data_IF_726384655322
#
_entry.id   IF_726384655322
#
_cell.length_a   1.000
_cell.length_b   1.000
_cell.length_c   1.000
_cell.angle_alpha   90.00
_cell.angle_beta   90.00
_cell.angle_gamma   90.00
#
_symmetry.space_group_name_H-M   'P 1'
#
loop_
_entity.id
_entity.type
_entity.pdbx_description
1 polymer ?
#
# COMPACT_ATOMS: atom_id res chain seq x y z
N UNK A 1 4.70 28.16 -4.87
CA UNK A 1 4.66 26.88 -4.03
C UNK A 1 5.66 27.18 -3.36
N UNK A 2 6.39 27.50 -1.70
CA UNK A 2 7.41 27.47 -1.42
C UNK A 2 8.02 26.17 -0.64
N UNK A 3 8.45 25.21 -1.00
CA UNK A 3 8.77 23.72 -0.99
C UNK A 3 9.83 24.06 0.31
N UNK A 4 9.57 23.37 1.57
CA UNK A 4 10.38 23.63 2.76
C UNK A 4 11.72 22.71 2.44
N UNK A 5 12.67 23.38 3.22
CA UNK A 5 13.55 22.98 2.82
C UNK A 5 14.03 21.18 2.98
N UNK A 6 13.54 20.60 3.81
CA UNK A 6 13.31 19.16 3.61
C UNK A 6 12.79 18.64 2.14
N UNK A 7 11.78 19.17 1.61
CA UNK A 7 11.12 18.83 0.70
C UNK A 7 12.28 19.11 -0.60
N UNK A 8 13.23 20.07 -0.99
CA UNK A 8 14.33 20.56 -1.87
C UNK A 8 15.15 19.31 -1.56
N UNK A 9 15.56 18.82 -0.31
CA UNK A 9 16.82 18.25 -0.09
C UNK A 9 16.63 16.51 -0.50
N UNK A 10 14.91 16.10 -0.64
CA UNK A 10 14.89 14.71 -0.89
C UNK A 10 14.63 15.11 -2.52
N UNK A 11 14.15 16.28 -3.02
CA UNK A 11 14.31 16.48 -4.74
C UNK A 11 15.80 16.28 -4.83
N UNK A 12 16.67 16.79 -4.53
CA UNK A 12 17.81 17.03 -4.69
C UNK A 12 18.66 15.30 -4.89
N UNK A 13 18.06 14.83 -3.98
CA UNK A 13 18.34 13.38 -3.44
C UNK A 13 18.32 12.50 -4.63
N UNK A 14 16.67 12.12 -5.16
CA UNK A 14 16.41 11.78 -6.17
C UNK A 14 16.76 11.94 -7.65
N UNK A 15 17.57 13.45 -7.98
CA UNK A 15 17.89 13.74 -9.26
C UNK A 15 19.32 13.16 -9.12
N UNK A 16 20.32 12.66 -7.87
CA UNK A 16 21.27 12.38 -7.98
C UNK A 16 20.90 10.36 -8.07
N UNK A 17 20.04 9.84 -7.54
CA UNK A 17 19.37 8.57 -8.03
C UNK A 17 19.32 8.13 -9.67
N UNK A 18 20.75 7.98 -10.14
CA UNK A 18 20.91 7.56 -11.78
C UNK A 18 20.28 5.73 -12.03
N UNK A 19 19.93 5.81 -12.86
CA UNK A 19 19.53 6.97 -14.92
C UNK A 19 17.89 7.25 -14.27
N UNK A 20 18.08 8.47 -14.32
CA UNK A 20 16.88 9.34 -14.42
C UNK A 20 16.07 9.02 -16.42
N UNK A 21 17.43 8.84 -17.02
CA UNK A 21 16.69 8.61 -18.77
C UNK A 21 16.14 7.18 -18.71
N UNK A 22 15.97 6.39 -17.85
CA UNK A 22 15.34 4.51 -18.17
C UNK A 22 14.19 4.76 -17.35
N UNK A 23 13.26 6.65 -17.30
CA UNK A 23 11.51 6.23 -16.85
C UNK A 23 11.06 6.07 -18.21
N UNK A 24 11.58 6.30 -19.46
CA UNK A 24 10.73 6.08 -20.40
C UNK A 24 10.71 4.94 -21.11
N UNK A 25 10.47 3.73 -20.42
CA UNK A 25 10.72 2.40 -20.70
C UNK A 25 10.18 1.59 -19.36
N UNK A 26 9.44 0.77 -19.34
CA UNK A 26 8.70 -0.33 -18.30
C UNK A 26 9.98 -0.84 -17.38
N UNK A 27 10.88 -1.39 -17.71
CA UNK A 27 12.00 -1.74 -17.06
C UNK A 27 12.69 -0.71 -16.57
N UNK A 28 12.83 0.40 -17.24
CA UNK A 28 13.30 1.60 -16.53
C UNK A 28 12.68 2.23 -15.16
N UNK A 29 11.45 2.38 -15.21
CA UNK A 29 10.43 2.44 -13.99
C UNK A 29 10.77 1.58 -13.00
N UNK A 30 10.52 0.13 -13.37
CA UNK A 30 10.93 -0.95 -12.30
C UNK A 30 12.48 -0.94 -11.78
N UNK A 31 13.34 -0.54 -12.47
CA UNK A 31 14.65 -0.36 -12.35
C UNK A 31 14.64 0.88 -11.47
N UNK A 32 14.16 2.10 -11.70
CA UNK A 32 14.10 3.43 -10.80
C UNK A 32 13.37 3.11 -9.31
N UNK A 33 12.26 2.47 -9.20
CA UNK A 33 11.27 2.48 -7.70
C UNK A 33 12.62 1.36 -7.08
N UNK A 34 13.07 0.43 -7.69
CA UNK A 34 14.30 -0.34 -6.75
C UNK A 34 15.06 0.56 -6.32
N UNK A 35 16.39 1.46 -7.49
CA UNK A 35 16.99 1.85 -6.70
C UNK A 35 16.74 3.16 -5.30
N UNK A 36 15.73 3.88 -5.49
CA UNK A 36 15.05 4.67 -5.37
C UNK A 36 14.47 4.39 -3.38
N UNK A 37 14.06 3.06 -3.49
CA UNK A 37 13.73 2.41 -2.05
C UNK A 37 15.00 2.05 -1.82
N UNK A 38 16.46 1.19 -2.51
CA UNK A 38 17.52 0.92 -1.70
C UNK A 38 18.11 2.05 -1.18
N UNK A 39 17.88 3.05 -1.61
CA UNK A 39 19.15 4.24 -1.33
C UNK A 39 17.96 5.14 -0.07
N UNK A 40 16.89 4.90 -0.42
CA UNK A 40 16.17 6.01 0.56
C UNK A 40 14.88 5.61 1.56
N UNK A 41 14.95 4.24 1.90
CA UNK A 41 13.90 3.36 2.84
C UNK A 41 15.22 3.28 4.15
N UNK A 42 16.04 3.49 4.17
CA UNK A 42 17.13 3.51 5.01
C UNK A 42 17.09 2.15 6.50
N UNK A 43 17.69 1.95 7.09
CA UNK A 43 18.15 0.80 7.72
C UNK A 43 17.18 -0.23 7.67
N UNK A 44 17.13 -1.31 7.20
CA UNK A 44 16.20 -2.59 7.10
C UNK A 44 16.65 -3.35 8.43
N UNK A 45 15.31 -2.81 9.40
CA UNK A 45 14.81 -3.37 10.67
C UNK A 45 15.12 -5.02 10.62
N UNK A 46 16.27 -5.93 11.77
CA UNK A 46 15.87 -7.16 12.24
C UNK A 46 14.56 -7.20 12.72
N UNK A 47 14.07 -8.98 11.65
CA UNK A 47 13.13 -9.08 12.48
C UNK A 47 13.16 -10.80 13.08
N UNK A 48 11.96 -11.43 14.00
CA UNK A 48 12.53 -12.80 14.22
C UNK A 48 12.79 -13.51 13.16
N UNK A 49 12.24 -13.31 12.00
CA UNK A 49 12.24 -14.83 11.11
C UNK A 49 11.58 -13.84 9.89
N UNK A 50 11.80 -14.39 8.66
CA UNK A 50 11.31 -14.21 7.16
C UNK A 50 11.12 -15.54 7.20
N UNK A 51 9.77 -15.94 6.38
CA UNK A 51 9.84 -16.90 5.78
C UNK A 51 8.78 -16.83 4.41
N UNK A 52 9.28 -17.58 3.15
CA UNK A 52 8.91 -17.84 1.87
C UNK A 52 7.57 -18.66 1.44
N UNK A 53 6.38 -18.16 0.66
CA UNK A 53 5.55 -19.21 0.65
C UNK A 53 5.38 -18.54 -1.12
N UNK A 54 5.25 -19.82 -1.72
CA UNK A 54 4.49 -20.16 -3.25
C UNK A 54 2.88 -20.95 -2.71
N UNK A 55 1.85 -19.44 -3.14
CA UNK A 55 0.70 -20.38 -2.82
C UNK A 55 0.10 -20.67 -4.44
N UNK A 56 -0.23 -22.34 -4.03
CA UNK A 56 -0.07 -22.83 -5.61
C UNK A 56 -1.91 -22.23 -6.02
N UNK A 57 -1.92 -22.29 -7.51
CA UNK A 57 -3.05 -21.58 -8.65
C UNK A 57 -3.00 -22.58 -9.83
N UNK A 58 -4.38 -23.10 -10.21
CA UNK A 58 -4.10 -23.93 -11.12
C UNK A 58 -3.02 -24.08 -12.50
N UNK A 59 -2.82 -22.46 -12.77
CA UNK A 59 -2.01 -22.11 -13.67
C UNK A 59 -0.95 -20.76 -13.24
N UNK A 60 -0.78 -20.60 -12.37
CA UNK A 60 0.43 -19.55 -11.61
C UNK A 60 0.69 -20.26 -9.86
N UNK A 61 1.48 -19.70 -9.70
CA UNK A 61 1.62 -19.35 -8.33
C UNK A 61 1.71 -17.90 -7.49
N UNK A 62 1.05 -17.68 -6.66
CA UNK A 62 1.32 -16.15 -5.49
C UNK A 62 2.34 -16.42 -4.29
N UNK A 63 4.02 -15.49 -4.70
CA UNK A 63 4.86 -15.15 -4.16
C UNK A 63 3.85 -14.57 -2.73
N UNK A 64 4.42 -14.98 -1.83
CA UNK A 64 3.94 -14.36 -0.09
C UNK A 64 5.41 -14.35 0.90
N UNK A 65 5.59 -13.20 1.28
CA UNK A 65 6.53 -13.19 1.70
C UNK A 65 6.47 -12.82 3.40
N UNK A 66 6.38 -13.83 5.05
CA UNK A 66 5.91 -13.25 6.09
C UNK A 66 7.36 -13.02 6.66
N UNK A 67 7.33 -11.61 7.52
CA UNK A 67 7.87 -11.09 8.41
C UNK A 67 7.33 -11.32 9.99
N UNK A 68 7.79 -12.06 10.46
CA UNK A 68 7.51 -12.20 12.14
C UNK A 68 8.13 -11.04 12.72
N UNK A 69 7.44 -10.92 13.66
CA UNK A 69 7.84 -8.92 14.67
C UNK A 69 9.12 -10.29 15.87
N UNK A 70 9.88 -9.07 16.68
CA UNK A 70 10.67 -9.66 17.78
C UNK A 70 9.38 -9.51 18.96
N UNK A 71 10.05 -10.47 19.71
CA UNK A 71 9.22 -10.63 21.40
C UNK A 71 8.02 -10.79 21.41
N UNK A 72 7.83 -11.76 20.43
CA UNK A 72 6.42 -12.64 20.39
C UNK A 72 6.28 -13.82 20.14
N UNK A 73 5.14 -14.53 20.72
CA UNK A 73 5.23 -15.85 20.91
C UNK A 73 4.49 -16.21 18.84
N UNK A 74 4.84 -16.89 18.56
CA UNK A 74 4.93 -17.70 17.11
C UNK A 74 3.06 -18.01 16.83
N UNK A 75 2.41 -18.12 18.01
CA UNK A 75 1.13 -18.42 17.84
C UNK A 75 0.31 -17.64 18.40
N UNK A 76 -1.07 -17.42 17.51
CA UNK A 76 -2.08 -16.56 17.73
C UNK A 76 -1.95 -15.06 17.99
N UNK A 77 -1.11 -15.02 16.86
CA UNK A 77 -0.54 -13.51 16.46
C UNK A 77 -1.09 -12.84 15.74
N UNK A 78 -1.72 -11.57 16.07
CA UNK A 78 -2.31 -10.54 14.90
C UNK A 78 -1.81 -10.56 13.66
N UNK A 79 -2.37 -10.39 12.44
CA UNK A 79 -1.51 -10.38 11.00
C UNK A 79 -1.77 -8.96 10.22
N UNK A 80 -1.44 -8.61 9.19
CA UNK A 80 -1.74 -7.18 8.27
C UNK A 80 -1.19 -8.02 7.34
N UNK A 81 -2.03 -7.93 6.27
CA UNK A 81 -1.85 -8.46 4.86
C UNK A 81 -1.81 -6.93 4.52
N UNK A 82 -0.15 -6.91 3.67
CA UNK A 82 0.53 -5.95 2.81
C UNK A 82 0.38 -6.07 1.67
N UNK A 83 0.07 -4.83 0.97
CA UNK A 83 -0.37 -5.17 -0.75
C UNK A 83 0.43 -3.37 -1.07
N UNK A 84 1.65 -4.12 -1.60
CA UNK A 84 3.00 -3.16 -1.71
C UNK A 84 1.97 -2.05 -3.21
N UNK A 85 2.15 -0.62 -3.03
CA UNK A 85 2.45 0.17 -4.24
C UNK A 85 3.77 -0.33 -5.58
N UNK A 86 3.77 0.60 -6.72
CA UNK A 86 4.11 0.88 -7.43
C UNK A 86 3.45 0.55 -9.07
N UNK A 87 2.48 1.67 -9.17
CA UNK A 87 1.50 2.01 -10.35
C UNK A 87 0.83 0.39 -10.68
N UNK A 88 0.67 -0.27 -10.00
CA UNK A 88 0.53 -1.94 -10.42
C UNK A 88 1.28 -3.14 -11.46
N UNK A 89 2.14 -1.91 -12.12
CA UNK A 89 3.36 -2.37 -12.94
C UNK A 89 4.46 -2.63 -12.50
N UNK A 90 5.13 -2.25 -11.18
CA UNK A 90 6.10 -2.30 -10.80
C UNK A 90 6.47 -2.60 -8.82
N UNK A 91 6.84 -2.78 -8.49
CA UNK A 91 7.46 -3.15 -6.92
C UNK A 91 7.39 -4.26 -6.39
N UNK A 92 7.95 -4.92 -5.08
CA UNK A 92 7.73 -5.93 -4.95
C UNK A 92 8.55 -6.45 -3.40
N UNK A 93 9.11 -7.22 -3.05
CA UNK A 93 9.74 -7.51 -1.76
C UNK A 93 10.78 -6.53 -1.39
N UNK A 94 11.80 -6.67 -2.93
CA UNK A 94 13.20 -5.15 -2.51
C UNK A 94 12.68 -3.80 -2.64
N UNK A 95 12.00 -3.29 -2.79
CA UNK A 95 11.04 -2.08 -2.81
C UNK A 95 10.46 -2.03 -1.41
N UNK A 96 10.25 -2.70 -0.79
CA UNK A 96 9.15 -2.52 0.42
C UNK A 96 9.42 -3.50 1.81
N UNK A 97 10.63 -4.32 1.23
CA UNK A 97 11.57 -4.57 2.81
C UNK A 97 11.49 -3.75 4.16
N UNK A 98 12.07 -2.92 3.82
CA UNK A 98 12.70 -1.74 5.28
C UNK A 98 11.31 -1.56 5.66
N UNK A 99 10.12 -1.39 5.05
CA UNK A 99 8.88 -0.33 5.76
C UNK A 99 8.41 -1.97 6.25
N UNK A 100 7.83 -3.07 5.82
CA UNK A 100 7.10 -4.25 5.95
C UNK A 100 8.21 -4.87 7.54
N UNK A 101 9.32 -4.46 7.37
CA UNK A 101 9.88 -5.09 8.89
C UNK A 101 9.73 -4.20 9.84
N UNK A 102 9.95 -2.55 9.46
CA UNK A 102 9.60 -1.63 10.51
C UNK A 102 7.86 -2.07 11.07
N UNK A 103 7.10 -2.05 10.07
CA UNK A 103 5.71 -2.63 10.44
C UNK A 103 5.52 -3.41 11.35
N UNK A 104 6.07 -4.84 10.76
CA UNK A 104 6.31 -5.84 11.96
C UNK A 104 6.69 -5.67 13.15
N UNK A 105 7.59 -5.28 13.53
CA UNK A 105 7.79 -4.92 14.75
C UNK A 105 7.20 -3.58 15.56
N UNK A 106 6.83 -2.86 14.96
CA UNK A 106 6.42 -1.50 15.88
C UNK A 106 4.52 -2.25 15.93
N UNK A 107 4.06 -2.97 15.29
CA UNK A 107 2.48 -3.10 15.07
C UNK A 107 3.00 -4.47 16.14
N UNK A 108 3.94 -4.89 16.02
CA UNK A 108 4.30 -6.33 16.93
C UNK A 108 3.50 -7.67 16.57
N UNK A 109 2.82 -7.12 14.91
CA UNK A 109 1.98 -8.27 14.26
C UNK A 109 3.16 -8.60 12.93
N UNK A 110 2.07 -10.10 12.65
CA UNK A 110 3.08 -10.65 11.19
C UNK A 110 2.19 -10.29 10.10
N UNK A 111 3.41 -9.36 9.12
CA UNK A 111 3.17 -8.61 8.19
C UNK A 111 3.45 -10.15 7.06
N UNK A 112 2.20 -10.20 6.48
CA UNK A 112 2.20 -11.12 4.97
C UNK A 112 2.20 -10.14 4.01
N UNK A 113 2.97 -9.99 3.44
CA UNK A 113 3.63 -9.29 2.30
C UNK A 113 3.17 -10.17 0.94
N UNK A 114 2.25 -9.40 0.25
CA UNK A 114 1.88 -10.44 -1.31
C UNK A 114 2.20 -9.46 -2.37
N UNK A 115 3.04 -10.81 -3.15
CA UNK A 115 4.04 -10.29 -4.17
C UNK A 115 2.88 -10.57 -5.47
N UNK A 116 2.09 -9.81 -5.30
CA UNK A 116 1.33 -10.03 -6.33
C UNK A 116 1.48 -10.03 -7.66
N UNK A 117 0.82 -10.78 -9.10
CA UNK A 117 1.16 -10.18 -10.68
C UNK A 117 0.78 -8.90 -11.21
N UNK A 118 1.81 -8.03 -11.65
CA UNK A 118 2.07 -6.74 -12.17
C UNK A 118 1.50 -7.00 -13.18
N UNK A 119 1.09 -6.12 -14.31
CA UNK A 119 0.81 -5.72 -15.42
C UNK A 119 2.25 -4.81 -15.76
N UNK A 120 1.82 -4.61 -17.23
CA UNK A 120 1.43 -5.03 -18.50
C UNK A 120 1.30 -6.88 -18.69
N UNK A 121 1.97 -7.90 -18.19
CA UNK A 121 1.87 -8.72 -17.81
C UNK A 121 0.49 -9.96 -17.65
N UNK A 122 0.14 -9.42 -17.12
CA UNK A 122 -0.91 -9.69 -16.25
C UNK A 122 -1.99 -8.49 -15.44
N UNK A 123 -2.61 -7.41 -16.59
CA UNK A 123 -3.59 -6.49 -16.42
C UNK A 123 -4.65 -6.92 -15.30
N UNK A 124 -5.71 -5.84 -14.71
CA UNK A 124 -6.58 -6.49 -14.03
C UNK A 124 -7.50 -7.35 -14.91
N UNK A 125 -7.86 -7.97 -14.35
CA UNK A 125 -7.67 -8.09 -12.27
C UNK A 125 -7.04 -9.06 -12.06
N UNK A 126 -5.58 -9.71 -12.13
CA UNK A 126 -4.61 -10.65 -11.93
C UNK A 126 -4.18 -10.38 -10.74
N UNK A 127 -3.46 -8.99 -10.35
CA UNK A 127 -3.18 -8.58 -9.21
C UNK A 127 -4.54 -8.48 -7.75
N UNK A 128 -5.41 -8.06 -8.74
CA UNK A 128 -6.72 -8.29 -7.77
C UNK A 128 -7.10 -9.51 -7.01
N UNK A 129 -7.13 -10.78 -7.95
CA UNK A 129 -7.56 -11.96 -7.51
C UNK A 129 -5.80 -12.55 -6.66
N UNK A 130 -5.07 -12.25 -7.12
CA UNK A 130 -3.87 -13.03 -6.43
C UNK A 130 -4.50 -12.28 -4.70
N UNK A 131 -4.49 -10.98 -4.74
CA UNK A 131 -4.61 -10.66 -3.11
C UNK A 131 -5.71 -11.16 -2.31
N UNK A 132 -7.01 -11.20 -3.04
CA UNK A 132 -8.49 -12.04 -2.81
C UNK A 132 -7.35 -13.68 -2.25
N UNK A 133 -6.73 -14.53 -3.15
CA UNK A 133 -6.21 -15.50 -2.91
C UNK A 133 -5.66 -15.84 -1.57
N UNK A 134 -4.48 -14.66 -1.64
CA UNK A 134 -3.82 -14.88 -0.69
C UNK A 134 -4.32 -14.19 0.83
N UNK A 135 -5.49 -13.63 1.11
CA UNK A 135 -6.37 -13.49 2.15
C UNK A 135 -7.08 -14.91 2.42
N UNK A 136 -7.46 -15.24 1.71
CA UNK A 136 -8.09 -16.38 1.95
C UNK A 136 -6.76 -17.43 2.30
N UNK A 137 -6.09 -17.85 1.56
CA UNK A 137 -5.36 -18.58 1.80
C UNK A 137 -4.84 -18.47 3.58
N UNK A 138 -3.95 -17.32 4.03
CA UNK A 138 -4.04 -17.45 5.29
C UNK A 138 -5.13 -17.51 6.12
N UNK A 139 -6.30 -17.01 5.88
CA UNK A 139 -7.40 -17.51 7.12
C UNK A 139 -7.22 -19.05 6.64
N UNK A 140 -7.27 -19.86 5.95
CA UNK A 140 -7.58 -21.41 5.60
C UNK A 140 -5.94 -22.17 6.70
N UNK A 141 -4.56 -21.36 6.59
CA UNK A 141 -4.17 -21.73 7.06
C UNK A 141 -3.25 -21.52 8.25
N UNK A 142 -4.15 -20.52 9.12
CA UNK A 142 -4.35 -19.66 9.80
C UNK A 142 -3.50 -20.70 11.26
N UNK A 143 -4.03 -21.54 11.94
CA UNK A 143 -3.29 -22.32 12.63
C UNK A 143 -1.81 -22.86 12.37
N UNK A 144 -1.66 -23.56 11.13
CA UNK A 144 -0.39 -23.25 10.80
C UNK A 144 0.79 -21.90 10.67
N UNK A 145 0.05 -20.84 10.42
CA UNK A 145 1.06 -19.49 10.49
C UNK A 145 0.92 -19.57 11.85
N UNK A 146 0.31 -19.86 12.68
CA UNK A 146 0.11 -19.04 14.15
C UNK A 146 -0.44 -17.66 14.49
N UNK A 147 -1.59 -17.43 13.27
CA UNK A 147 -2.21 -16.64 13.26
C UNK A 147 -3.67 -16.29 13.82
N UNK A 148 -3.98 -15.61 14.60
CA UNK A 148 -5.43 -15.29 15.20
C UNK A 148 -6.37 -14.38 14.36
N UNK A 149 -7.19 -15.67 13.20
CA UNK A 149 -8.09 -15.11 11.99
C UNK A 149 -9.46 -14.06 12.54
N UNK A 150 -9.13 -13.64 13.92
CA UNK A 150 -10.00 -12.37 14.39
C UNK A 150 -9.10 -11.09 14.60
N UNK A 151 -8.02 -11.22 14.40
CA UNK A 151 -6.85 -10.07 14.63
C UNK A 151 -6.66 -9.95 12.60
N UNK A 152 -7.17 -9.43 12.00
CA UNK A 152 -6.01 -9.36 10.71
C UNK A 152 -6.72 -8.09 10.20
N UNK A 153 -5.87 -7.40 9.77
CA UNK A 153 -5.98 -6.23 9.09
C UNK A 153 -4.85 -5.79 7.93
N UNK A 154 -5.49 -4.96 7.18
CA UNK A 154 -4.94 -4.53 5.74
C UNK A 154 -4.35 -3.56 5.38
N UNK A 155 -3.38 -2.94 4.94
CA UNK A 155 -2.29 -2.08 4.60
C UNK A 155 -2.03 -2.37 3.16
N UNK A 156 -2.35 -0.88 2.29
CA UNK A 156 -1.42 -1.00 1.33
C UNK A 156 -1.50 0.87 0.77
N UNK A 157 -0.44 0.71 0.18
CA UNK A 157 0.05 2.25 -0.27
C UNK A 157 -0.06 2.12 -1.65
N UNK A 158 0.05 3.40 -2.22
CA UNK A 158 -0.28 4.12 -3.71
C UNK A 158 -1.37 2.60 -4.37
N UNK A 159 -0.80 2.39 -5.44
CA UNK A 159 -1.80 1.46 -5.86
C UNK A 159 -2.12 0.51 -5.12
N UNK A 160 -1.31 -0.29 -3.92
CA UNK A 160 -1.47 -0.92 -3.43
C UNK A 160 -2.90 -0.49 -2.32
N UNK A 161 -2.82 0.77 -1.80
CA UNK A 161 -4.14 1.46 -1.50
C UNK A 161 -5.37 1.08 -2.35
N UNK A 162 -5.56 1.24 -3.63
CA UNK A 162 -6.50 0.88 -4.43
C UNK A 162 -6.51 -0.65 -4.39
N UNK A 163 -5.68 -1.07 -4.35
CA UNK A 163 -6.06 -2.62 -4.30
C UNK A 163 -6.46 -3.04 -3.17
N UNK A 164 -5.91 -2.51 -1.86
CA UNK A 164 -6.52 -2.85 -0.57
C UNK A 164 -7.93 -2.64 -0.42
N UNK A 165 -8.43 -1.15 -0.88
CA UNK A 165 -9.26 -0.46 -1.23
C UNK A 165 -10.66 -1.76 -1.10
N UNK A 166 -10.41 -2.11 -2.62
CA UNK A 166 -11.38 -2.82 -3.87
C UNK A 166 -11.38 -4.47 -2.63
N UNK A 167 -10.48 -5.07 -2.29
CA UNK A 167 -9.99 -6.44 -1.48
C UNK A 167 -11.26 -5.82 -0.31
N UNK A 168 -11.25 -5.19 0.68
CA UNK A 168 -11.74 -4.69 2.03
C UNK A 168 -13.41 -4.59 1.60
N UNK A 169 -13.52 -3.83 0.34
CA UNK A 169 -15.29 -3.82 -0.29
C UNK A 169 -15.57 -5.16 -0.43
N UNK A 170 -14.82 -6.34 -0.97
CA UNK A 170 -15.08 -7.43 -1.16
C UNK A 170 -15.01 -8.38 0.19
N UNK A 171 -14.15 -9.03 0.32
CA UNK A 171 -14.03 -9.46 1.51
C UNK A 171 -13.66 -9.25 2.51
N UNK A 172 -13.79 -7.83 3.40
CA UNK A 172 -13.58 -7.06 4.65
C UNK A 172 -14.10 -7.65 5.94
N UNK A 173 -15.13 -8.87 5.74
CA UNK A 173 -15.47 -9.35 7.02
C UNK A 173 -14.66 -10.18 7.99
N UNK A 174 -13.37 -10.41 7.16
CA UNK A 174 -11.83 -10.99 8.06
C UNK A 174 -11.20 -9.97 8.34
N UNK A 175 -11.29 -8.53 8.45
CA UNK A 175 -10.15 -7.64 8.84
C UNK A 175 -11.53 -6.92 9.71
N UNK A 176 -10.83 -6.21 10.69
CA UNK A 176 -10.48 -5.38 11.85
C UNK A 176 -10.43 -4.12 11.32
N UNK A 177 -9.21 -3.87 10.55
CA UNK A 177 -9.29 -2.41 10.00
C UNK A 177 -8.55 -2.23 8.95
N UNK A 178 -8.40 -0.79 8.06
CA UNK A 178 -7.55 -1.15 6.24
C UNK A 178 -6.86 0.95 6.60
N UNK A 179 -5.57 -0.01 6.62
CA UNK A 179 -5.29 1.40 5.79
C UNK A 179 -5.02 1.46 4.70
N UNK A 180 -5.28 3.15 4.29
CA UNK A 180 -4.66 3.43 2.65
C UNK A 180 -3.77 4.89 2.87
N UNK A 181 -1.92 3.89 2.26
CA UNK A 181 -1.45 4.99 2.25
C UNK A 181 -1.56 5.89 1.08
N UNK A 182 -1.54 7.25 0.59
CA UNK A 182 -1.84 7.80 -0.65
C UNK A 182 -2.22 7.16 -1.41
N UNK A 183 -3.49 6.45 -1.34
CA UNK A 183 -3.92 5.49 -2.98
C UNK A 183 -4.14 6.09 -3.99
N UNK A 184 -3.85 5.30 -4.67
CA UNK A 184 -4.30 5.87 -6.29
C UNK A 184 -6.09 5.32 -6.69
N UNK A 185 -6.82 6.30 -6.77
CA UNK A 185 -8.26 5.38 -6.44
C UNK A 185 -8.83 6.45 -8.03
N UNK A 186 -8.10 7.05 -8.81
CA UNK A 186 -9.01 7.50 -9.56
C UNK A 186 -8.03 7.41 -11.30
N UNK A 187 -8.82 7.03 -12.23
CA UNK A 187 -7.39 6.67 -13.46
C UNK A 187 -8.00 8.05 -14.67
N UNK A 188 -8.92 9.04 -14.16
CA UNK A 188 -8.99 9.95 -14.77
C UNK A 188 -7.77 11.55 -14.77
N UNK A 189 -7.01 11.37 -14.00
CA UNK A 189 -5.86 12.20 -13.62
C UNK A 189 -6.12 13.74 -13.89
N UNK A 190 -7.53 14.07 -13.60
CA UNK A 190 -7.83 15.24 -13.72
C UNK A 190 -8.34 16.02 -12.90
N UNK A 191 -7.78 15.84 -11.28
CA UNK A 191 -8.21 16.39 -10.01
C UNK A 191 -7.11 17.67 -9.99
N UNK A 192 -7.52 18.78 -9.34
CA UNK A 192 -6.50 19.80 -9.29
C UNK A 192 -5.50 19.52 -8.71
N UNK A 193 -4.78 18.41 -7.90
CA UNK A 193 -3.68 18.07 -7.39
C UNK A 193 -3.02 17.49 -8.69
N UNK A 194 -3.62 16.73 -10.06
CA UNK A 194 -2.83 16.27 -11.30
C UNK A 194 -2.25 17.26 -11.46
N UNK A 195 -3.39 18.89 -12.20
CA UNK A 195 -3.00 19.75 -12.66
C UNK A 195 -1.39 20.28 -11.68
N UNK A 196 -1.62 20.72 -10.66
CA UNK A 196 -0.73 21.24 -10.18
C UNK A 196 0.33 20.38 -9.90
N UNK A 197 0.87 19.23 -10.11
CA UNK A 197 1.94 18.16 -9.49
C UNK A 197 1.61 17.70 -11.12
N UNK A 198 1.82 17.42 -12.08
CA UNK A 198 1.83 16.80 -13.61
C UNK A 198 2.74 16.45 -13.30
N UNK A 199 4.21 17.38 -13.32
CA UNK A 199 5.34 17.27 -13.25
C UNK A 199 6.09 16.80 -12.23
N UNK A 200 5.41 16.19 -11.23
CA UNK A 200 6.07 15.62 -10.22
C UNK A 200 7.30 14.99 -10.21
N UNK A 201 8.65 14.95 -9.00
CA UNK A 201 8.89 13.87 -8.90
C UNK A 201 8.71 12.65 -8.67
N UNK A 202 8.27 11.77 -8.38
CA UNK A 202 7.97 10.62 -8.22
C UNK A 202 6.88 9.85 -9.06
N UNK A 203 5.80 11.26 -8.89
CA UNK A 203 5.03 10.47 -10.02
C UNK A 203 4.65 11.49 -10.56
N UNK A 204 4.59 11.96 -12.04
CA UNK A 204 4.02 13.03 -13.53
C UNK A 204 2.88 12.11 -14.06
N UNK A 205 2.43 13.08 -14.82
CA UNK A 205 0.78 12.90 -15.13
C UNK A 205 1.06 11.75 -16.54
N UNK A 206 2.24 11.96 -17.40
CA UNK A 206 2.40 11.34 -18.37
C UNK A 206 2.71 9.38 -18.06
N UNK A 207 3.82 9.42 -17.25
CA UNK A 207 3.26 8.15 -16.31
C UNK A 207 2.43 7.68 -15.73
N UNK A 208 1.55 8.36 -14.68
CA UNK A 208 0.37 7.72 -14.56
C UNK A 208 -0.28 7.29 -15.45
N UNK A 209 -0.49 8.00 -17.29
CA UNK A 209 -1.45 7.66 -17.90
C UNK A 209 -0.99 6.23 -18.61
N UNK A 210 0.44 5.83 -18.70
CA UNK A 210 0.51 5.20 -19.39
C UNK A 210 1.02 3.49 -18.25
N UNK A 211 0.95 3.80 -17.03
CA UNK A 211 0.84 3.15 -15.51
C UNK A 211 -0.53 2.39 -15.85
N UNK A 212 -1.51 3.25 -15.87
CA UNK A 212 -3.22 3.04 -16.09
C UNK A 212 -3.18 2.42 -17.43
N UNK A 213 -3.26 2.33 -18.58
CA UNK A 213 -3.06 1.81 -20.00
C UNK A 213 -2.20 0.53 -19.44
N UNK A 214 -1.66 0.05 -19.06
CA UNK A 214 -1.17 -1.39 -18.99
C UNK A 214 -1.86 -2.01 -17.55
N UNK A 215 -2.46 -1.43 -16.57
CA UNK A 215 -2.95 -2.20 -15.68
C UNK A 215 -4.76 -2.15 -16.24
N UNK A 216 -5.29 -1.02 -16.60
CA UNK A 216 -6.33 -1.51 -16.77
C UNK A 216 -7.14 -1.38 -18.55
N UNK A 217 -7.77 -2.59 -18.65
CA UNK A 217 -8.32 -3.14 -20.06
C UNK A 217 -9.42 -2.45 -20.28
N UNK A 218 -9.59 -2.02 -21.50
CA UNK A 218 -10.56 -1.00 -22.09
C UNK A 218 -11.89 -1.49 -21.75
N UNK A 219 -12.04 -2.86 -21.49
CA UNK A 219 -13.40 -3.37 -21.17
C UNK A 219 -13.69 -3.44 -19.72
N UNK A 220 -12.75 -2.69 -18.91
CA UNK A 220 -13.13 -3.02 -17.39
C UNK A 220 -12.26 -0.92 -17.29
N UNK A 221 -12.84 -0.50 -18.00
CA UNK A 221 -12.10 1.13 -17.78
C UNK A 221 -13.19 2.07 -16.77
N UNK A 222 -14.65 1.01 -16.39
CA UNK A 222 -15.33 1.58 -15.57
C UNK A 222 -15.53 0.70 -14.32
N UNK A 223 -14.63 -0.19 -14.09
CA UNK A 223 -14.79 -1.25 -13.12
C UNK A 223 -14.43 -0.75 -11.58
N UNK A 224 -15.32 -0.56 -10.59
CA UNK A 224 -15.35 0.22 -9.36
C UNK A 224 -14.47 -0.70 -8.82
N UNK A 225 -13.67 -2.12 -8.85
CA UNK A 225 -13.13 -3.02 -8.01
C UNK A 225 -11.25 -2.24 -8.98
N UNK A 226 -11.31 -1.96 -9.61
CA UNK A 226 -9.77 -1.28 -10.62
C UNK A 226 -9.96 0.35 -9.68
N UNK A 227 -11.09 1.20 -9.95
CA UNK A 227 -11.14 1.91 -9.61
C UNK A 227 -11.76 2.75 -8.58
N UNK A 228 -11.07 2.66 -6.98
CA UNK A 228 -11.90 2.84 -6.21
C UNK A 228 -13.20 4.20 -6.02
N UNK A 229 -12.40 5.16 -6.84
CA UNK A 229 -13.74 5.90 -6.25
C UNK A 229 -14.99 5.91 -6.74
N UNK A 230 -15.13 4.90 -7.75
CA UNK A 230 -16.45 4.95 -8.03
C UNK A 230 -17.34 3.75 -7.28
N UNK A 231 -16.35 3.13 -6.50
CA UNK A 231 -17.01 2.21 -5.53
C UNK A 231 -18.28 3.03 -4.83
N UNK A 232 -19.72 2.26 -4.74
CA UNK A 232 -20.85 3.06 -4.29
C UNK A 232 -21.38 2.11 -2.69
N UNK A 233 -20.80 0.91 -2.59
CA UNK A 233 -21.42 -0.10 -1.68
C UNK A 233 -19.92 -0.68 -0.82
N UNK A 234 -19.59 -0.13 0.46
CA UNK A 234 -18.73 0.25 2.04
C UNK A 234 -19.24 -0.46 2.91
N UNK A 235 -19.95 -1.67 2.57
CA UNK A 235 -20.87 -2.14 3.70
C UNK A 235 -19.74 -2.85 4.67
N UNK A 236 -18.86 -3.45 3.69
CA UNK A 236 -17.83 -4.61 4.70
C UNK A 236 -16.77 -3.72 5.16
N UNK A 237 -16.72 -2.70 4.31
CA UNK A 237 -15.26 -1.97 4.43
C UNK A 237 -15.30 -1.51 5.96
N UNK A 238 -13.59 -2.28 6.74
CA UNK A 238 -13.91 -2.14 8.06
C UNK A 238 -13.71 -0.38 8.33
N UNK A 239 -13.36 -0.34 9.53
CA UNK A 239 -12.53 0.59 10.17
C UNK A 239 -11.52 1.25 9.02
N UNK A 240 -11.10 2.19 8.95
CA UNK A 240 -10.26 3.13 7.83
C UNK A 240 -9.69 3.80 8.56
N UNK A 241 -8.09 3.95 8.13
CA UNK A 241 -7.09 5.14 8.38
C UNK A 241 -6.55 5.43 6.60
N UNK A 242 -6.90 6.86 6.31
CA UNK A 242 -6.20 7.03 4.93
C UNK A 242 -4.88 7.76 5.35
N UNK A 243 -3.94 7.75 4.99
CA UNK A 243 -2.78 8.40 5.00
C UNK A 243 -2.19 9.45 3.93
N UNK A 244 -2.43 10.91 3.68
CA UNK A 244 -2.14 11.69 2.88
C UNK A 244 -1.14 12.42 2.92
N UNK A 245 -0.11 12.32 1.51
CA UNK A 245 0.64 13.42 1.65
C UNK A 245 0.47 14.85 1.05
N UNK A 246 0.95 15.90 1.34
CA UNK A 246 0.39 17.63 0.95
C UNK A 246 0.60 17.62 -0.33
N UNK A 247 1.97 17.30 -0.98
CA UNK A 247 2.66 17.44 -2.09
C UNK A 247 2.56 16.41 -3.31
N UNK A 248 1.48 15.70 -3.37
CA UNK A 248 1.28 14.51 -3.72
C UNK A 248 0.24 15.00 -5.25
N UNK A 249 0.46 14.55 -6.74
CA UNK A 249 -0.53 14.10 -7.73
C UNK A 249 -1.50 13.60 -6.94
N UNK A 250 -2.04 12.65 -6.05
CA UNK A 250 -3.02 11.79 -5.83
C UNK A 250 -3.51 12.06 -4.81
N UNK A 251 -3.64 13.24 -3.60
CA UNK A 251 -4.00 14.01 -2.45
C UNK A 251 -5.60 13.95 -2.77
N UNK A 252 -6.12 14.67 -3.94
CA UNK A 252 -7.23 14.54 -4.25
C UNK A 252 -7.79 12.88 -4.78
N UNK A 253 -7.60 12.16 -4.88
CA UNK A 253 -8.09 11.22 -5.21
C UNK A 253 -8.15 10.43 -3.37
N UNK A 254 -7.47 10.35 -3.38
CA UNK A 254 -7.33 9.99 -1.77
C UNK A 254 -8.59 10.84 -0.75
N UNK A 255 -8.63 12.15 -0.78
CA UNK A 255 -9.76 12.86 -0.38
C UNK A 255 -11.29 12.82 -0.95
N UNK A 256 -11.14 12.54 -2.27
CA UNK A 256 -12.36 11.83 -2.93
C UNK A 256 -13.17 10.52 -2.50
N UNK A 257 -12.10 9.64 -2.30
CA UNK A 257 -11.98 8.21 -1.48
C UNK A 257 -12.65 8.44 -0.38
N UNK A 258 -12.15 9.18 0.59
CA UNK A 258 -12.27 9.42 2.13
C UNK A 258 -13.52 10.24 2.45
N UNK A 259 -14.05 10.70 1.55
CA UNK A 259 -15.26 11.51 1.34
C UNK A 259 -16.60 10.40 0.85
N UNK A 260 -16.40 9.41 0.03
CA UNK A 260 -17.30 8.43 -0.36
C UNK A 260 -17.31 7.56 0.76
N UNK A 261 -16.39 7.23 1.47
CA UNK A 261 -16.54 6.44 2.08
C UNK A 261 -17.04 7.26 3.55
N UNK A 262 -17.03 7.97 3.82
CA UNK A 262 -17.75 9.09 5.16
C UNK A 262 -19.24 9.26 4.66
N UNK A 263 -19.39 9.09 3.51
CA UNK A 263 -20.50 9.42 3.02
C UNK A 263 -21.44 8.25 3.36
N UNK A 264 -20.80 7.14 2.95
CA UNK A 264 -21.38 5.33 3.55
C UNK A 264 -21.38 5.11 4.85
N UNK A 265 -20.54 5.89 5.54
CA UNK A 265 -20.96 5.99 6.99
C UNK A 265 -19.84 4.67 7.34
N UNK A 266 -18.51 4.52 6.83
CA UNK A 266 -17.38 3.43 7.38
C UNK A 266 -16.96 4.76 8.40
N UNK A 267 -15.99 4.03 9.50
CA UNK A 267 -15.52 4.59 10.68
C UNK A 267 -14.04 4.65 9.91
N UNK A 268 -14.07 6.21 9.82
CA UNK A 268 -12.82 6.84 9.14
C UNK A 268 -11.98 7.71 9.94
N UNK A 269 -10.80 7.44 9.64
CA UNK A 269 -9.55 9.04 9.97
C UNK A 269 -9.01 9.20 9.01
N UNK A 270 -8.76 10.01 8.77
CA UNK A 270 -7.80 10.42 7.68
C UNK A 270 -6.85 11.80 8.25
N UNK A 271 -5.32 11.44 7.82
CA UNK A 271 -3.89 12.38 8.34
C UNK A 271 -3.38 12.85 7.20
N UNK A 272 -3.25 13.90 7.19
CA UNK A 272 -2.38 14.84 6.27
C UNK A 272 -1.35 15.10 6.46
N UNK A 273 -0.31 14.39 6.52
CA UNK A 273 1.57 14.72 6.20
C UNK A 273 1.79 15.75 4.83
N UNK A 274 1.81 17.12 6.58
CA UNK A 274 2.07 18.67 5.59
C UNK A 274 3.59 18.12 5.33
N UNK A 275 4.19 18.97 3.94
CA UNK A 275 5.24 18.78 3.61
C UNK A 275 5.77 17.27 2.57
N UNK A 276 4.94 16.70 3.10
CA UNK A 276 5.56 15.33 2.43
C UNK A 276 5.02 15.33 0.73
N UNK A 277 5.79 14.31 0.26
CA UNK A 277 5.69 14.14 -1.27
C UNK A 277 5.18 12.28 -1.42
N UNK A 278 4.81 12.12 -2.53
CA UNK A 278 4.42 10.90 -2.86
C UNK A 278 5.30 10.09 -2.56
N UNK A 279 4.92 8.61 -2.11
CA UNK A 279 6.19 7.54 -1.58
C UNK A 279 6.98 8.01 -0.54
N UNK A 280 7.07 8.86 0.64
CA UNK A 280 7.08 9.40 1.35
C UNK A 280 7.37 8.26 2.73
N UNK A 281 6.54 6.94 2.41
CA UNK A 281 7.16 6.17 3.14
C UNK A 281 8.19 5.25 2.83
N UNK A 282 9.06 5.65 1.86
CA UNK A 282 10.64 5.18 1.18
C UNK A 282 11.45 5.71 1.56
N UNK A 283 10.79 6.77 2.51
CA UNK A 283 11.92 8.04 2.27
C UNK A 283 12.67 8.15 3.78
N UNK A 284 12.89 6.87 4.68
CA UNK A 284 13.02 6.79 6.12
C UNK A 284 14.47 7.14 6.40
N UNK A 285 15.22 6.64 5.63
CA UNK A 285 16.84 7.41 5.75
C UNK A 285 16.78 9.15 5.79
N UNK A 286 15.81 9.97 5.25
CA UNK A 286 15.78 11.24 5.40
C UNK A 286 14.73 12.08 6.40
N UNK A 287 13.44 11.30 6.29
CA UNK A 287 12.12 11.86 6.63
C UNK A 287 11.58 10.92 8.19
N UNK A 288 11.72 11.92 9.08
CA UNK A 288 11.03 11.38 10.12
C UNK A 288 9.91 11.32 10.33
N UNK A 289 9.29 11.43 9.11
CA UNK A 289 7.61 11.35 8.65
C UNK A 289 7.06 10.30 8.25
N UNK A 290 8.39 9.31 8.15
CA UNK A 290 8.20 7.94 7.77
C UNK A 290 8.10 7.08 9.02
N UNK A 291 8.44 7.28 9.86
CA UNK A 291 8.75 6.59 11.52
C UNK A 291 7.21 7.32 12.07
N UNK A 292 6.84 8.51 11.84
CA UNK A 292 5.83 8.61 12.21
C UNK A 292 4.50 8.42 11.81
N UNK A 293 4.42 8.17 10.53
CA UNK A 293 3.65 7.76 9.91
C UNK A 293 3.30 5.78 10.11
N UNK A 294 4.87 5.31 10.66
CA UNK A 294 4.45 3.87 11.06
C UNK A 294 3.63 3.90 12.21
N UNK A 295 4.22 4.79 12.84
CA UNK A 295 3.65 4.63 14.38
C UNK A 295 2.44 5.04 14.76
N UNK A 296 1.69 5.60 14.09
CA UNK A 296 0.53 6.34 13.29
C UNK A 296 -0.48 4.81 13.11
N UNK A 297 0.50 4.42 12.19
CA UNK A 297 -0.22 2.96 11.74
C UNK A 297 -0.95 1.32 12.96
N UNK A 298 0.21 1.86 13.24
CA UNK A 298 0.56 0.97 14.42
C UNK A 298 -0.29 0.98 15.90
N UNK A 299 -0.82 2.63 16.07
CA UNK A 299 -1.29 2.89 17.10
C UNK A 299 -2.90 2.68 16.77
N UNK A 300 -3.61 2.95 15.46
CA UNK A 300 -4.42 2.47 15.04
C UNK A 300 -5.04 1.05 14.65
N UNK A 301 -3.96 0.19 14.15
CA UNK A 301 -3.61 -1.45 14.81
C UNK A 301 -3.96 -2.03 15.85
N UNK A 302 -3.48 -1.49 16.93
CA UNK A 302 -3.76 -1.63 18.10
C UNK A 302 -5.26 -1.47 18.64
N UNK A 303 -5.39 -0.21 18.51
CA UNK A 303 -6.98 0.34 19.01
C UNK A 303 -7.59 -0.61 18.14
N UNK A 304 -7.41 -1.05 17.11
CA UNK A 304 -8.99 -1.83 16.10
C UNK A 304 -8.70 -3.52 17.04
N UNK A 305 -7.46 -3.74 17.23
CA UNK A 305 -7.48 -4.96 17.77
C UNK A 305 -7.98 -5.11 19.04
N UNK A 306 -7.55 -4.14 20.14
CA UNK A 306 -7.85 -3.99 20.90
C UNK A 306 -9.42 -4.23 21.70
N UNK A 307 -10.11 -3.85 20.52
CA UNK A 307 -11.53 -3.35 21.07
C UNK A 307 -12.56 -4.42 21.17
N UNK A 308 -11.77 -5.96 20.86
CA UNK A 308 -12.23 -7.19 21.03
C UNK A 308 -12.00 -7.73 21.95
N UNK A 309 -11.05 -6.87 23.24
CA UNK A 309 -11.35 -7.62 24.59
C UNK A 309 -12.51 -6.95 25.25
N UNK A 310 -12.46 -6.18 24.94
CA UNK A 310 -13.47 -5.43 25.90
C UNK A 310 -15.85 -5.45 26.57
N UNK A 311 -15.76 -6.52 24.93
CA UNK A 311 -16.83 -7.53 24.40
C UNK A 311 -16.94 -8.49 24.91
N UNK A 312 -16.55 -9.30 25.87
CA UNK A 312 -16.14 -10.35 26.48
C UNK A 312 -16.51 -10.62 27.59
#
# INVERSE_FOLDING_TARGET
MQLTHKVIQILDHLEKIQPFNVKDSLDGTRKYLEAMSLQLSGKKESVALIEEFNIPKENHSIPVRIYRPKGKDTQNTSAIIYIHGGWFIAGGYETHDAVARKLANTTSSVIIFVDYRLAPEHPFPAGFNDCIDTVEWVVENAKTLGIDTNNIGIIGDSAGGALATAVSTQIGKYFKFQVLIYPAADNSLNSESWKTYENGPVLNKPGGVEAWNHYLPEHEADNPLAIPVLIKDFKETPATLIILAEHDPLIDDGKQLSENMKNAGVPLHTSLYKDMIHGFMHMGEILDETQMAIDEMASFAHQNFENIQENL
#
